data_IF_973034915882
#
_entry.id   IF_973034915882
#
_cell.length_a   1.000
_cell.length_b   1.000
_cell.length_c   1.000
_cell.angle_alpha   90.00
_cell.angle_beta   90.00
_cell.angle_gamma   90.00
#
_symmetry.space_group_name_H-M   'P 1'
#
loop_
_entity.id
_entity.type
_entity.pdbx_description
1 polymer ?
#
# COMPACT_ATOMS: atom_id res chain seq x y z
N UNK A 1 -17.70 -17.23 2.92
CA UNK A 1 -17.37 -16.38 1.39
C UNK A 1 -15.76 -16.86 1.57
N UNK A 2 -15.51 -17.61 0.38
CA UNK A 2 -14.27 -18.25 0.45
C UNK A 2 -13.42 -16.95 -0.54
N UNK A 3 -12.21 -17.14 -0.38
CA UNK A 3 -11.03 -16.64 -1.07
C UNK A 3 -11.11 -16.71 -2.76
N UNK A 4 -11.63 -18.15 -2.92
CA UNK A 4 -12.37 -17.79 -4.30
C UNK A 4 -13.37 -17.18 -4.89
N UNK A 5 -14.21 -16.76 -4.05
CA UNK A 5 -15.25 -15.38 -4.62
C UNK A 5 -15.33 -14.31 -4.72
N UNK A 6 -14.12 -14.32 -3.89
CA UNK A 6 -13.27 -12.55 -3.48
C UNK A 6 -12.07 -12.92 -4.98
N UNK A 7 -11.26 -13.58 -5.43
CA UNK A 7 -10.76 -13.44 -6.71
C UNK A 7 -11.69 -13.41 -7.95
N UNK A 8 -12.92 -14.21 -8.26
CA UNK A 8 -14.00 -14.18 -9.20
C UNK A 8 -14.41 -12.75 -8.97
N UNK A 9 -15.01 -11.82 -8.19
CA UNK A 9 -15.04 -10.66 -7.94
C UNK A 9 -13.99 -10.14 -8.60
N UNK A 10 -12.95 -9.84 -8.30
CA UNK A 10 -11.89 -9.25 -8.66
C UNK A 10 -11.71 -8.84 -10.16
N UNK A 11 -12.07 -9.88 -11.10
CA UNK A 11 -11.53 -10.42 -12.07
C UNK A 11 -12.92 -9.59 -13.14
N UNK A 12 -13.89 -9.34 -12.67
CA UNK A 12 -15.34 -9.09 -13.51
C UNK A 12 -15.77 -7.07 -13.07
N UNK A 13 -15.11 -6.76 -12.31
CA UNK A 13 -14.56 -5.06 -11.96
C UNK A 13 -13.71 -4.07 -13.01
N UNK A 14 -14.04 -3.52 -13.38
CA UNK A 14 -13.08 -2.26 -13.73
C UNK A 14 -12.96 -1.20 -12.62
N UNK A 15 -14.39 -1.31 -12.14
CA UNK A 15 -14.81 -0.53 -10.77
C UNK A 15 -13.74 -0.47 -9.38
N UNK A 16 -13.30 -1.56 -9.69
CA UNK A 16 -12.23 -1.85 -8.30
C UNK A 16 -10.64 -0.50 -8.01
N UNK A 17 -10.66 -0.04 -8.66
CA UNK A 17 -9.22 1.39 -9.46
C UNK A 17 -10.89 2.71 -8.09
N UNK A 18 -11.32 2.76 -8.45
CA UNK A 18 -12.40 3.63 -8.06
C UNK A 18 -12.84 3.35 -6.49
N UNK A 19 -13.09 2.15 -6.23
CA UNK A 19 -13.52 2.10 -4.95
C UNK A 19 -12.64 1.97 -4.09
N UNK A 20 -10.98 1.14 -4.22
CA UNK A 20 -9.95 1.23 -3.60
C UNK A 20 -9.62 2.88 -3.26
N UNK A 21 -9.75 3.94 -4.15
CA UNK A 21 -9.64 5.51 -3.78
C UNK A 21 -11.04 6.26 -2.84
N UNK A 22 -12.43 5.62 -2.70
CA UNK A 22 -13.40 6.09 -2.78
C UNK A 22 -13.21 6.18 -0.96
N UNK A 23 -12.84 4.66 -0.68
CA UNK A 23 -12.47 4.19 0.73
C UNK A 23 -11.59 5.16 1.65
N UNK A 24 -10.19 5.92 1.11
CA UNK A 24 -9.50 6.86 1.50
C UNK A 24 -10.38 7.66 2.97
N UNK A 25 -11.03 8.49 2.88
CA UNK A 25 -11.64 9.12 3.49
C UNK A 25 -11.79 8.33 4.98
N UNK A 26 -12.18 7.11 5.77
CA UNK A 26 -12.42 6.73 6.60
C UNK A 26 -10.66 6.65 7.34
N UNK A 27 -9.93 6.78 7.33
CA UNK A 27 -8.63 6.82 7.53
C UNK A 27 -7.49 7.58 7.81
N UNK A 28 -8.03 8.56 7.18
CA UNK A 28 -7.23 9.95 8.08
C UNK A 28 -7.30 10.10 9.72
N UNK A 29 -5.94 9.92 10.09
CA UNK A 29 -6.44 11.03 11.19
C UNK A 29 -6.61 12.41 11.75
N UNK A 30 -6.97 12.94 12.91
CA UNK A 30 -7.71 14.44 12.40
C UNK A 30 -7.01 15.27 13.25
N UNK A 31 -5.67 14.78 13.34
CA UNK A 31 -4.22 14.98 14.32
C UNK A 31 -3.39 16.36 13.64
N UNK A 32 -2.99 17.54 13.78
CA UNK A 32 -2.56 18.28 13.49
C UNK A 32 -1.28 18.22 13.41
N UNK A 33 -0.55 17.36 14.15
CA UNK A 33 0.85 17.16 14.04
C UNK A 33 1.36 16.89 12.72
N UNK A 34 2.33 18.05 12.13
CA UNK A 34 2.99 17.18 10.72
C UNK A 34 3.38 16.05 10.15
N UNK A 35 3.87 15.21 11.23
CA UNK A 35 4.29 13.58 11.34
C UNK A 35 3.00 12.82 10.61
N UNK A 36 1.90 13.05 11.16
CA UNK A 36 0.46 12.26 10.66
C UNK A 36 -0.09 13.11 9.33
N UNK A 37 0.19 14.27 8.97
CA UNK A 37 -0.18 14.76 7.77
C UNK A 37 0.84 14.40 6.53
N UNK A 38 2.12 14.24 6.89
CA UNK A 38 2.85 13.63 6.16
C UNK A 38 2.81 12.45 5.85
N UNK A 39 2.83 11.35 7.21
CA UNK A 39 1.99 10.24 6.42
C UNK A 39 0.67 9.96 5.68
N UNK A 40 -0.27 10.81 5.96
CA UNK A 40 -1.27 10.60 5.33
C UNK A 40 -1.08 10.78 3.56
N UNK A 41 -0.40 12.07 3.39
CA UNK A 41 0.30 12.26 2.30
C UNK A 41 1.05 10.74 1.36
N UNK A 42 1.66 10.68 2.13
CA UNK A 42 2.65 9.47 1.71
C UNK A 42 1.95 7.87 1.30
N UNK A 43 0.77 7.68 2.27
CA UNK A 43 -0.08 6.57 2.13
C UNK A 43 -1.03 7.07 0.65
N UNK A 44 -1.45 8.26 0.50
CA UNK A 44 -1.90 8.13 -0.43
C UNK A 44 -1.41 8.43 -1.89
N UNK A 45 -0.30 9.04 -1.61
CA UNK A 45 0.74 8.91 -2.58
C UNK A 45 1.07 7.80 -3.55
N UNK A 46 1.69 6.31 -2.13
CA UNK A 46 1.59 5.61 -2.86
C UNK A 46 0.69 4.76 -3.33
N UNK A 47 -0.93 5.06 -2.75
CA UNK A 47 -1.89 4.14 -3.23
C UNK A 47 -1.93 4.68 -5.12
N UNK A 48 -1.88 5.73 -4.63
CA UNK A 48 -2.13 6.48 -6.34
C UNK A 48 -1.37 5.67 -7.62
N UNK A 49 0.24 5.75 -6.96
CA UNK A 49 0.94 4.60 -7.77
C UNK A 49 0.77 3.49 -8.20
N UNK A 50 0.50 2.63 -7.42
CA UNK A 50 -0.25 1.53 -7.11
C UNK A 50 -1.19 1.26 -8.17
N UNK A 51 -2.19 2.34 -7.79
CA UNK A 51 -3.25 2.02 -8.60
C UNK A 51 -2.94 2.78 -10.74
N UNK A 52 -1.98 3.10 -10.89
CA UNK A 52 -1.67 3.17 -12.41
C UNK A 52 -0.89 1.98 -12.91
N UNK A 53 -1.02 1.22 -12.11
CA UNK A 53 -0.07 -0.13 -12.99
C UNK A 53 -1.14 -0.91 -13.75
N UNK A 54 -2.61 -1.38 -13.78
CA UNK A 54 -2.88 -1.87 -14.96
C UNK A 54 -2.53 -1.06 -16.36
N UNK A 55 -2.70 0.35 -15.89
CA UNK A 55 -2.52 1.06 -17.43
C UNK A 55 -1.25 1.11 -18.21
N UNK A 56 -0.07 1.59 -16.90
CA UNK A 56 1.21 1.12 -17.35
C UNK A 56 1.86 0.00 -17.61
N UNK A 57 1.35 -1.57 -17.42
CA UNK A 57 1.99 -2.09 -17.34
C UNK A 57 2.17 -3.26 -18.73
N UNK A 58 2.15 -2.83 -19.51
CA UNK A 58 1.70 -2.66 -21.12
C UNK A 58 3.00 -2.07 -21.53
N UNK A 59 2.99 -0.94 -21.30
CA UNK A 59 4.47 -0.24 -22.02
C UNK A 59 5.65 -0.31 -20.86
N UNK A 60 6.18 -1.18 -21.22
CA UNK A 60 7.76 -1.82 -20.67
C UNK A 60 8.28 -0.29 -20.14
N UNK A 61 8.69 0.67 -20.78
CA UNK A 61 9.38 1.95 -20.69
C UNK A 61 8.83 2.82 -19.39
N UNK A 62 7.41 2.92 -19.43
CA UNK A 62 6.38 3.82 -18.29
C UNK A 62 6.16 3.22 -17.36
N UNK A 63 6.19 1.93 -17.71
CA UNK A 63 6.02 0.65 -16.16
C UNK A 63 7.59 0.70 -15.53
N UNK A 64 8.40 0.73 -15.99
CA UNK A 64 9.85 0.55 -15.33
C UNK A 64 9.82 1.91 -14.37
N UNK A 65 9.29 3.25 -15.01
CA UNK A 65 9.43 4.26 -14.27
C UNK A 65 8.42 4.36 -13.28
N UNK A 66 6.87 3.56 -13.46
CA UNK A 66 6.09 3.32 -12.21
C UNK A 66 7.16 2.67 -10.77
N UNK A 67 7.81 1.71 -11.49
CA UNK A 67 8.40 0.56 -10.25
C UNK A 67 9.17 1.38 -9.24
N UNK A 68 9.77 2.30 -10.01
CA UNK A 68 10.78 3.19 -9.52
C UNK A 68 10.29 4.09 -8.62
N UNK A 69 9.23 4.67 -8.91
CA UNK A 69 8.22 5.67 -8.54
C UNK A 69 7.19 4.98 -7.11
N UNK A 70 7.21 3.86 -7.54
CA UNK A 70 6.54 2.78 -6.25
C UNK A 70 7.81 2.67 -4.94
N UNK A 71 9.11 2.25 -5.68
CA UNK A 71 10.44 1.49 -5.02
C UNK A 71 10.73 3.48 -3.90
N UNK A 72 10.84 4.39 -4.88
CA UNK A 72 10.25 5.73 -3.63
C UNK A 72 9.52 6.03 -2.79
N UNK A 73 8.02 5.98 -3.09
CA UNK A 73 7.32 5.89 -2.27
C UNK A 73 7.03 4.92 -1.48
N UNK A 74 7.21 3.75 -1.48
CA UNK A 74 7.54 3.14 -0.31
C UNK A 74 8.50 3.27 0.91
N UNK A 75 9.60 3.63 0.44
CA UNK A 75 10.99 4.38 1.20
C UNK A 75 10.06 5.09 1.77
N UNK A 76 9.82 6.10 1.39
CA UNK A 76 9.04 7.71 2.13
C UNK A 76 8.11 7.20 3.08
N UNK A 77 7.10 6.18 2.80
CA UNK A 77 5.71 5.88 3.47
C UNK A 77 6.53 5.10 4.77
N UNK A 78 7.56 4.19 4.76
CA UNK A 78 8.33 3.85 5.79
C UNK A 78 9.09 4.69 6.64
N UNK A 79 9.65 5.92 6.31
CA UNK A 79 10.12 6.98 6.72
C UNK A 79 9.30 7.49 8.01
N UNK A 80 7.63 7.83 7.02
CA UNK A 80 7.10 8.32 7.81
C UNK A 80 6.20 7.78 9.18
N UNK A 81 6.25 6.50 8.37
CA UNK A 81 5.85 5.84 10.14
C UNK A 81 6.99 5.64 10.76
N UNK A 82 8.33 5.65 10.52
CA UNK A 82 9.16 5.47 11.61
C UNK A 82 8.84 6.46 12.52
N UNK A 83 8.75 8.24 12.06
CA UNK A 83 8.79 9.50 12.58
C UNK A 83 6.99 9.10 13.79
N UNK A 84 6.27 8.54 12.86
CA UNK A 84 5.19 8.78 13.61
C UNK A 84 5.24 7.80 14.65
N UNK A 85 6.13 6.69 14.69
CA UNK A 85 6.08 5.85 15.94
C UNK A 85 6.88 6.38 17.10
N UNK A 86 7.49 7.72 16.94
CA UNK A 86 7.70 8.40 17.98
C UNK A 86 7.05 8.97 19.00
N UNK A 87 5.54 9.40 18.34
CA UNK A 87 4.60 10.03 18.76
C UNK A 87 3.65 8.89 19.26
N UNK A 88 4.26 7.45 19.34
CA UNK A 88 2.69 7.03 20.19
C UNK A 88 3.41 6.29 21.52
N UNK A 89 2.61 6.83 22.45
CA UNK A 89 3.02 6.87 23.85
C UNK A 89 2.90 5.20 24.21
N UNK A 90 2.23 4.12 23.70
CA UNK A 90 2.17 2.79 24.79
C UNK A 90 3.26 2.31 24.10
N UNK A 91 4.14 1.09 24.67
CA UNK A 91 4.59 0.11 24.27
C UNK A 91 3.97 -0.81 23.22
N UNK A 92 3.03 -1.18 23.35
CA UNK A 92 1.61 -1.63 23.08
C UNK A 92 1.38 -1.41 21.80
N UNK A 93 2.07 0.22 21.37
CA UNK A 93 1.08 0.79 20.68
C UNK A 93 2.12 0.61 19.21
N UNK A 94 3.64 0.84 19.94
CA UNK A 94 4.66 0.44 19.25
C UNK A 94 5.47 -0.43 18.26
N UNK A 95 4.95 -1.63 19.50
CA UNK A 95 4.85 -3.25 18.89
C UNK A 95 3.87 -3.18 17.78
N UNK A 96 2.70 -3.00 18.10
CA UNK A 96 1.52 -3.06 17.32
C UNK A 96 2.13 -2.49 15.47
N UNK A 97 2.27 -1.25 15.77
CA UNK A 97 2.83 -0.51 14.60
C UNK A 97 4.42 -1.46 13.88
N UNK A 98 5.29 -1.65 14.94
CA UNK A 98 6.31 -2.34 14.00
C UNK A 98 6.10 -3.89 13.74
N UNK A 99 5.00 -4.58 14.03
CA UNK A 99 4.58 -5.67 13.14
C UNK A 99 3.74 -5.30 11.87
N UNK A 100 3.36 -3.95 11.76
CA UNK A 100 2.49 -3.77 10.81
C UNK A 100 3.55 -3.27 9.38
N UNK A 101 4.49 -2.78 10.34
CA UNK A 101 5.90 -2.03 9.52
C UNK A 101 6.54 -3.54 8.87
N UNK A 102 6.87 -4.33 9.36
CA UNK A 102 6.80 -5.62 9.37
C UNK A 102 6.61 -6.44 8.12
N UNK A 103 5.29 -6.64 8.63
CA UNK A 103 3.86 -7.22 7.32
C UNK A 103 4.14 -6.46 5.81
N UNK A 104 4.19 -5.23 5.84
CA UNK A 104 4.42 -4.27 4.97
C UNK A 104 5.43 -4.37 4.18
N UNK A 105 6.45 -4.75 4.90
CA UNK A 105 8.22 -4.78 4.35
C UNK A 105 8.07 -6.74 3.55
N UNK A 106 7.08 -7.34 4.31
CA UNK A 106 7.19 -8.63 3.57
C UNK A 106 6.23 -8.83 1.53
N UNK A 107 5.26 -7.79 2.07
CA UNK A 107 4.28 -7.44 0.75
C UNK A 107 5.45 -7.01 -0.32
N UNK A 108 5.92 -6.24 0.44
CA UNK A 108 6.73 -5.21 -0.92
C UNK A 108 8.09 -6.14 -1.29
N UNK A 109 8.16 -6.74 -0.61
CA UNK A 109 9.63 -7.88 -1.42
C UNK A 109 8.67 -9.22 -2.06
N UNK A 110 6.92 -9.57 -1.76
CA UNK A 110 6.52 -10.44 -2.40
C UNK A 110 6.34 -9.50 -3.70
N UNK A 111 5.65 -8.14 -4.00
CA UNK A 111 5.71 -7.80 -5.02
C UNK A 111 6.95 -7.68 -5.91
N UNK A 112 8.08 -7.18 -5.27
CA UNK A 112 9.36 -7.25 -6.51
C UNK A 112 9.73 -9.08 -7.10
N UNK A 113 9.42 -9.99 -6.10
CA UNK A 113 9.43 -11.21 -6.62
C UNK A 113 8.21 -11.78 -7.71
N UNK A 114 7.20 -11.07 -7.53
CA UNK A 114 5.95 -11.13 -8.41
C UNK A 114 6.26 -10.16 -9.73
N UNK A 115 7.32 -9.13 -9.77
CA UNK A 115 7.65 -8.21 -10.78
C UNK A 115 8.27 -9.06 -11.36
N UNK A 116 9.59 -9.92 -10.96
CA UNK A 116 10.59 -10.77 -11.35
C UNK A 116 10.30 -11.47 -12.33
N UNK A 117 8.89 -12.45 -11.95
CA UNK A 117 7.60 -13.41 -12.78
C UNK A 117 6.88 -13.13 -13.64
N UNK A 118 6.64 -11.41 -13.73
CA UNK A 118 6.10 -10.70 -14.79
C UNK A 118 7.18 -10.54 -16.05
N UNK A 119 8.19 -10.33 -15.46
CA UNK A 119 9.36 -9.74 -16.70
C UNK A 119 9.68 -11.09 -17.33
N UNK A 120 9.32 -12.46 -16.68
CA UNK A 120 10.39 -13.83 -17.00
C UNK A 120 8.80 -14.15 -18.15
N UNK A 121 7.56 -14.46 -17.38
CA UNK A 121 6.39 -15.45 -17.45
C UNK A 121 5.22 -14.55 -18.23
N UNK A 122 5.21 -13.24 -18.14
CA UNK A 122 4.39 -12.38 -18.96
C UNK A 122 3.25 -12.01 -17.94
N UNK A 123 2.68 -12.59 -16.94
CA UNK A 123 1.71 -13.08 -16.01
C UNK A 123 1.14 -11.91 -15.29
N UNK A 124 0.58 -10.44 -15.81
CA UNK A 124 0.05 -9.52 -15.44
C UNK A 124 -0.31 -9.39 -14.23
N UNK A 125 -1.34 -10.37 -13.75
CA UNK A 125 -2.36 -10.69 -12.79
C UNK A 125 -1.83 -11.07 -12.06
N UNK A 126 -0.62 -11.43 -11.78
CA UNK A 126 0.26 -11.39 -10.50
C UNK A 126 1.09 -10.42 -10.05
N UNK A 127 0.76 -9.34 -10.72
CA UNK A 127 1.64 -7.83 -10.56
C UNK A 127 0.29 -6.99 -9.80
N UNK A 128 -0.96 -7.58 -10.70
CA UNK A 128 -2.17 -6.75 -9.71
C UNK A 128 -2.58 -6.99 -8.35
N UNK A 129 -2.94 -8.45 -7.98
CA UNK A 129 -3.42 -8.70 -6.64
C UNK A 129 -2.00 -8.38 -6.20
N UNK A 130 -0.73 -8.17 -6.34
CA UNK A 130 0.37 -8.33 -5.50
C UNK A 130 0.54 -6.44 -4.87
N UNK A 131 -0.01 -5.71 -5.93
CA UNK A 131 -0.40 -4.02 -5.80
C UNK A 131 -1.17 -3.95 -4.57
N UNK A 132 -2.48 -4.82 -4.93
CA UNK A 132 -3.84 -4.35 -3.89
C UNK A 132 -3.44 -4.63 -2.37
N UNK A 133 -2.71 -5.96 -2.58
CA UNK A 133 -2.11 -6.19 -1.17
C UNK A 133 -1.39 -5.79 -0.47
N UNK A 134 -0.55 -4.45 -1.13
CA UNK A 134 0.43 -3.53 -0.91
C UNK A 134 -0.70 -2.15 -0.20
N UNK A 135 -1.73 -2.00 -0.93
CA UNK A 135 -2.56 -0.96 -0.90
C UNK A 135 -3.15 -1.29 0.42
N UNK A 136 -3.58 -2.20 1.04
CA UNK A 136 -4.40 -2.96 1.83
C UNK A 136 -3.24 -2.65 2.83
N UNK A 137 -2.31 -3.47 3.25
CA UNK A 137 -1.18 -3.31 3.78
C UNK A 137 -0.86 -1.79 4.41
N UNK A 138 -1.06 -0.52 3.22
CA UNK A 138 -0.52 0.66 3.79
C UNK A 138 -1.76 0.95 4.80
N UNK A 139 -3.19 0.81 4.26
CA UNK A 139 -4.38 0.95 4.58
C UNK A 139 -4.48 0.52 6.48
N UNK A 140 -3.62 -0.95 6.54
CA UNK A 140 -3.67 -1.20 8.07
C UNK A 140 -2.74 -0.72 8.83
N UNK A 141 -1.55 -0.03 8.21
CA UNK A 141 -0.73 0.60 8.85
C UNK A 141 -1.42 2.45 9.33
N UNK A 142 -2.12 2.71 8.45
CA UNK A 142 -3.09 4.05 9.02
C UNK A 142 -4.25 3.76 9.95
N UNK A 143 -4.77 2.76 9.94
CA UNK A 143 -5.48 2.25 10.90
C UNK A 143 -5.38 2.22 12.31
N UNK A 144 -4.32 1.31 12.09
CA UNK A 144 -3.23 1.27 13.55
C UNK A 144 -2.92 2.59 13.90
N UNK A 145 -1.87 3.16 13.43
CA UNK A 145 -1.49 4.70 13.81
C UNK A 145 -2.48 5.48 14.43
N UNK A 146 -3.98 5.47 13.71
CA UNK A 146 -4.83 6.12 14.15
C UNK A 146 -6.03 5.70 15.30
N UNK A 147 -6.02 4.42 15.78
CA UNK A 147 -6.24 3.59 16.84
C UNK A 147 -5.60 3.85 18.24
N UNK A 148 -3.72 3.92 17.72
CA UNK A 148 -3.03 4.17 18.82
C UNK A 148 -2.32 5.53 18.86
N UNK A 149 -3.06 6.45 18.37
CA UNK A 149 -2.86 7.54 18.86
C UNK A 149 -4.34 8.58 18.89
N UNK A 150 -5.06 8.40 18.60
CA UNK A 150 -6.36 8.94 18.97
C UNK A 150 -7.62 8.21 20.07
#
# INVERSE_FOLDING_TARGET
MQIADFIAWIFQYPVLSKSICAYEEKYKSNRHEDAFQELNKKSSSLKRILSRIPDEINDRKTFLETIKEIASAIKKLLDAVNEVSGYIPSPSGKQALDQRKREFVKFSKRFSNTLKDFFREGQSQAVFLSAICLIHQTNLIMITVKHKCD
#
